data_IF_192218196572
#
_entry.id   IF_192218196572
#
_cell.length_a   1.000
_cell.length_b   1.000
_cell.length_c   1.000
_cell.angle_alpha   90.00
_cell.angle_beta   90.00
_cell.angle_gamma   90.00
#
_symmetry.space_group_name_H-M   'P 1'
#
loop_
_entity.id
_entity.type
_entity.pdbx_description
1 polymer ?
#
# COMPACT_ATOMS: atom_id res chain seq x y z
N UNK A 1 -13.13 -27.02 23.39
CA UNK A 1 -12.70 -27.09 21.87
C UNK A 1 -13.70 -26.30 21.35
N UNK A 2 -13.92 -24.67 21.66
CA UNK A 2 -15.08 -24.33 20.74
C UNK A 2 -15.02 -23.79 19.04
N UNK A 3 -15.95 -24.36 18.59
CA UNK A 3 -15.83 -24.50 16.77
C UNK A 3 -15.51 -23.17 16.37
N UNK A 4 -14.70 -23.11 15.45
CA UNK A 4 -14.61 -21.79 14.56
C UNK A 4 -15.61 -20.82 14.31
N UNK A 5 -16.45 -21.30 13.26
CA UNK A 5 -17.79 -20.95 13.70
C UNK A 5 -18.26 -20.09 14.64
N UNK A 6 -18.27 -20.81 16.15
CA UNK A 6 -18.99 -20.23 17.20
C UNK A 6 -18.07 -19.01 17.76
N UNK A 7 -16.36 -19.28 17.60
CA UNK A 7 -16.07 -18.06 17.83
C UNK A 7 -15.76 -16.58 16.56
N UNK A 8 -16.17 -17.11 15.90
CA UNK A 8 -16.05 -15.74 14.57
C UNK A 8 -17.62 -15.55 14.95
N UNK A 9 -18.89 -16.39 15.38
CA UNK A 9 -19.87 -15.11 15.79
C UNK A 9 -20.04 -14.68 17.00
N UNK A 10 -19.68 -15.15 17.84
CA UNK A 10 -18.92 -14.44 19.12
C UNK A 10 -18.41 -13.09 18.58
N UNK A 11 -16.91 -12.70 18.13
CA UNK A 11 -16.53 -12.04 17.46
C UNK A 11 -17.28 -10.89 16.89
N UNK A 12 -18.43 -11.44 16.24
CA UNK A 12 -19.38 -10.45 15.51
C UNK A 12 -20.22 -9.87 16.35
N UNK A 13 -20.98 -10.83 17.19
CA UNK A 13 -21.79 -10.56 18.48
C UNK A 13 -21.38 -9.34 19.41
N UNK A 14 -20.16 -9.41 19.60
CA UNK A 14 -19.19 -8.03 20.36
C UNK A 14 -18.85 -6.98 19.66
N UNK A 15 -18.19 -7.06 18.16
CA UNK A 15 -18.34 -5.62 17.62
C UNK A 15 -19.66 -4.85 17.31
N UNK A 16 -21.04 -5.60 17.59
CA UNK A 16 -21.88 -4.96 17.57
C UNK A 16 -22.64 -4.53 18.86
N UNK A 17 -22.32 -5.59 19.86
CA UNK A 17 -23.17 -5.58 20.97
C UNK A 17 -22.44 -4.54 21.89
N UNK A 18 -21.20 -4.57 21.92
CA UNK A 18 -19.76 -3.67 22.50
C UNK A 18 -19.04 -3.35 21.64
N UNK A 19 -19.28 -2.22 20.93
CA UNK A 19 -19.05 -1.88 19.71
C UNK A 19 -17.46 -1.60 20.47
N UNK A 20 -17.33 -0.26 21.18
CA UNK A 20 -16.27 0.18 21.71
C UNK A 20 -15.98 0.01 22.64
N UNK A 21 -15.84 -1.06 23.33
CA UNK A 21 -15.07 -1.84 24.11
C UNK A 21 -14.28 -2.72 23.09
N UNK A 22 -14.99 -3.43 21.59
CA UNK A 22 -14.11 -4.09 21.08
C UNK A 22 -13.30 -3.80 20.34
N UNK A 23 -13.72 -2.51 19.77
CA UNK A 23 -12.54 -1.65 19.10
C UNK A 23 -11.47 -1.42 19.82
N UNK A 24 -11.59 -0.66 20.87
CA UNK A 24 -11.01 -0.08 21.90
C UNK A 24 -9.67 -1.29 22.05
N UNK A 25 -10.17 -2.47 21.79
CA UNK A 25 -9.05 -3.72 22.48
C UNK A 25 -8.75 -4.47 21.00
N UNK A 26 -9.51 -4.01 20.05
CA UNK A 26 -8.46 -4.62 18.81
C UNK A 26 -7.84 -3.80 18.46
N UNK A 27 -7.59 -2.44 18.59
CA UNK A 27 -6.89 -1.29 18.52
C UNK A 27 -5.30 -1.56 19.19
N UNK A 28 -5.79 -2.15 20.30
CA UNK A 28 -3.71 -2.67 20.73
C UNK A 28 -3.32 -3.34 20.18
N UNK A 29 -3.59 -3.82 19.31
CA UNK A 29 -2.87 -4.52 17.78
C UNK A 29 -1.86 -3.80 17.12
N UNK A 30 -1.79 -2.63 17.51
CA UNK A 30 -0.99 -1.60 16.77
C UNK A 30 0.03 -1.22 17.65
N UNK A 31 0.67 -0.75 17.31
CA UNK A 31 2.21 0.11 17.94
C UNK A 31 1.56 1.75 17.84
N UNK A 32 1.58 2.39 18.61
CA UNK A 32 0.84 3.59 18.40
C UNK A 32 2.02 4.79 19.44
N UNK A 33 2.47 5.34 17.86
CA UNK A 33 3.29 6.96 18.42
C UNK A 33 2.71 7.28 20.07
N UNK A 34 1.76 7.88 19.46
CA UNK A 34 0.37 8.52 20.76
C UNK A 34 -0.21 7.38 20.65
N UNK A 35 -0.63 6.92 22.00
CA UNK A 35 -1.97 6.19 22.14
C UNK A 35 -3.31 7.03 22.24
N UNK A 36 -4.15 6.33 21.56
CA UNK A 36 -5.33 6.90 21.18
C UNK A 36 -6.59 6.71 22.65
N UNK A 37 -6.83 7.72 22.79
CA UNK A 37 -8.15 8.08 23.85
C UNK A 37 -9.66 7.68 23.12
N UNK A 38 -9.61 7.93 21.83
CA UNK A 38 -11.03 8.31 21.47
C UNK A 38 -11.23 7.23 20.12
N UNK A 39 -11.97 6.31 20.69
CA UNK A 39 -12.83 5.00 19.63
C UNK A 39 -13.16 5.24 18.46
N UNK A 40 -13.55 5.89 18.58
CA UNK A 40 -14.78 6.82 16.94
C UNK A 40 -15.79 7.92 17.30
N UNK A 41 -15.74 8.48 16.55
CA UNK A 41 -16.85 9.46 15.99
C UNK A 41 -17.29 9.58 14.86
N UNK A 42 -18.57 8.83 14.79
CA UNK A 42 -19.17 8.43 12.98
C UNK A 42 -20.62 8.91 13.49
N UNK A 43 -21.21 9.36 11.81
CA UNK A 43 -22.50 9.52 11.89
C UNK A 43 -22.71 9.15 10.49
N UNK A 44 -23.92 8.67 10.18
CA UNK A 44 -23.95 7.69 8.32
C UNK A 44 -25.40 9.26 8.52
N UNK A 45 -26.23 9.92 9.03
CA UNK A 45 -26.90 10.30 8.67
C UNK A 45 -26.99 10.87 7.22
N UNK A 46 -28.14 11.38 6.26
CA UNK A 46 -28.43 11.37 5.19
C UNK A 46 -27.73 12.98 5.04
N UNK A 47 -27.30 14.19 5.77
CA UNK A 47 -27.27 15.04 5.32
C UNK A 47 -25.51 15.23 5.46
N UNK A 48 -25.09 14.25 7.03
CA UNK A 48 -23.87 14.73 7.11
C UNK A 48 -23.32 13.52 7.59
N UNK A 49 -22.28 12.84 6.78
CA UNK A 49 -21.65 11.46 6.82
C UNK A 49 -20.26 12.11 7.33
N UNK A 50 -20.03 11.94 8.46
CA UNK A 50 -18.60 11.78 9.47
C UNK A 50 -17.97 10.48 9.80
N UNK A 51 -16.76 10.06 9.10
CA UNK A 51 -16.42 8.47 9.67
C UNK A 51 -14.80 9.02 10.98
N UNK A 52 -15.04 8.57 12.05
CA UNK A 52 -13.15 9.11 12.56
C UNK A 52 -13.62 7.74 13.28
N UNK A 53 -12.13 7.21 13.42
CA UNK A 53 -11.64 6.07 14.35
C UNK A 53 -10.43 6.35 14.68
N UNK A 54 -10.14 6.22 16.11
CA UNK A 54 -8.69 6.26 16.85
C UNK A 54 -8.30 7.73 16.83
N UNK A 55 -8.76 8.79 16.69
CA UNK A 55 -8.71 10.18 15.63
C UNK A 55 -7.70 10.82 16.67
N UNK A 56 -7.45 10.76 18.00
CA UNK A 56 -6.88 11.67 18.40
C UNK A 56 -4.89 10.77 18.86
N UNK A 57 -5.00 9.51 17.95
CA UNK A 57 -4.03 8.30 18.04
C UNK A 57 -3.26 9.03 16.63
N UNK A 58 -2.07 8.43 17.08
CA UNK A 58 -0.62 8.51 15.85
C UNK A 58 -0.17 7.45 15.97
N UNK A 59 0.21 6.85 14.41
CA UNK A 59 1.20 5.95 14.25
C UNK A 59 2.22 5.97 12.98
N UNK A 60 2.66 5.20 12.69
CA UNK A 60 3.01 4.88 10.94
C UNK A 60 2.53 3.33 10.97
N UNK A 61 1.92 3.46 9.15
CA UNK A 61 2.19 2.11 8.96
C UNK A 61 2.30 0.85 8.39
N UNK A 62 3.57 1.85 7.52
CA UNK A 62 5.20 0.90 7.45
C UNK A 62 5.69 0.52 8.70
N UNK A 63 5.74 1.61 9.92
CA UNK A 63 6.44 1.06 10.68
C UNK A 63 5.85 -0.46 11.30
N UNK A 64 4.74 -0.41 11.40
CA UNK A 64 3.62 -1.59 12.11
C UNK A 64 3.69 -2.73 11.25
N UNK A 65 4.17 -2.57 9.59
CA UNK A 65 4.07 -3.95 8.82
C UNK A 65 5.77 -4.57 9.02
N UNK A 66 6.66 -3.36 9.02
CA UNK A 66 7.99 -4.25 9.53
C UNK A 66 8.91 -3.75 10.48
N UNK A 67 9.43 -2.76 11.04
CA UNK A 67 9.99 -2.10 12.16
C UNK A 67 10.26 -2.87 13.23
N UNK A 68 8.66 -2.59 13.88
CA UNK A 68 8.19 -3.31 15.16
C UNK A 68 8.50 -4.91 15.38
N UNK A 69 8.46 -5.74 14.14
CA UNK A 69 8.87 -7.05 13.58
C UNK A 69 10.47 -7.06 13.68
N UNK A 70 11.33 -6.05 13.38
CA UNK A 70 12.77 -6.59 13.54
C UNK A 70 13.53 -6.70 14.54
N UNK A 71 12.95 -6.48 15.62
CA UNK A 71 13.88 -7.27 17.19
C UNK A 71 13.82 -8.71 17.22
N UNK A 72 12.65 -9.26 16.80
CA UNK A 72 12.81 -10.84 16.86
C UNK A 72 12.40 -11.23 15.12
N UNK A 73 12.41 -10.58 14.48
CA UNK A 73 12.34 -11.38 13.13
C UNK A 73 13.06 -10.77 11.45
N UNK A 74 13.81 -10.06 11.79
CA UNK A 74 14.62 -9.55 11.29
C UNK A 74 15.26 -10.41 9.92
N UNK A 75 15.56 -11.67 10.29
CA UNK A 75 15.99 -12.79 9.46
C UNK A 75 15.33 -13.60 9.07
N UNK A 76 13.70 -13.40 9.52
CA UNK A 76 12.55 -13.87 8.85
C UNK A 76 11.96 -13.54 7.59
N UNK A 77 11.73 -14.61 7.11
CA UNK A 77 11.10 -14.37 5.68
C UNK A 77 9.92 -13.49 5.90
N UNK A 78 9.77 -12.34 4.79
CA UNK A 78 8.62 -11.60 5.07
C UNK A 78 7.86 -11.67 3.59
N UNK A 79 8.86 -11.81 2.83
CA UNK A 79 7.70 -11.82 1.31
C UNK A 79 8.82 -13.17 0.25
N UNK A 80 7.57 -13.78 -0.13
CA UNK A 80 8.12 -15.09 -1.18
C UNK A 80 7.60 -14.54 -2.24
N UNK A 81 8.66 -14.20 -3.29
CA UNK A 81 8.37 -13.13 -4.44
C UNK A 81 8.37 -14.72 -5.42
N UNK A 82 7.61 -14.93 -6.61
CA UNK A 82 7.90 -15.92 -7.59
C UNK A 82 7.06 -15.54 -8.76
N UNK A 83 8.31 -15.44 -9.95
CA UNK A 83 7.89 -14.71 -11.00
C UNK A 83 7.35 -15.81 -12.38
N UNK A 84 7.15 -15.02 -13.01
CA UNK A 84 5.58 -15.94 -14.23
C UNK A 84 7.14 -16.57 -14.98
N UNK A 85 8.28 -16.76 -15.02
CA UNK A 85 8.94 -17.92 -14.82
C UNK A 85 9.49 -18.59 -13.84
N UNK A 86 9.15 -19.61 -13.37
CA UNK A 86 9.29 -20.58 -12.18
C UNK A 86 10.83 -20.27 -12.15
N UNK A 87 11.34 -20.39 -12.61
CA UNK A 87 13.07 -20.16 -12.47
C UNK A 87 13.83 -18.86 -11.28
N UNK A 88 12.46 -17.97 -11.44
CA UNK A 88 12.46 -16.60 -10.60
C UNK A 88 12.21 -16.50 -9.86
N UNK A 89 13.02 -16.93 -8.37
CA UNK A 89 12.37 -17.28 -7.19
C UNK A 89 12.98 -16.02 -5.93
N UNK A 90 12.50 -15.60 -5.05
CA UNK A 90 13.39 -14.63 -4.16
C UNK A 90 12.71 -14.98 -2.91
N UNK A 91 13.66 -15.23 -2.15
CA UNK A 91 13.02 -15.17 -0.70
C UNK A 91 13.36 -13.38 -0.06
N UNK A 92 12.61 -12.82 0.49
CA UNK A 92 13.00 -11.44 1.27
C UNK A 92 12.67 -11.50 2.64
N UNK A 93 13.70 -11.35 3.61
CA UNK A 93 13.79 -11.07 4.71
C UNK A 93 13.17 -9.53 5.57
N UNK A 94 12.84 -9.83 6.46
CA UNK A 94 12.14 -8.60 7.45
C UNK A 94 13.28 -7.08 6.91
N UNK A 95 14.58 -7.46 7.20
CA UNK A 95 15.73 -6.57 7.16
C UNK A 95 15.69 -6.30 5.68
N UNK A 96 16.10 -6.96 4.92
CA UNK A 96 16.04 -6.39 3.81
C UNK A 96 14.67 -5.84 3.01
N UNK A 97 13.37 -6.21 3.53
CA UNK A 97 12.14 -4.84 3.12
C UNK A 97 12.02 -4.04 4.22
N UNK A 98 13.06 -3.76 5.34
CA UNK A 98 13.09 -2.30 5.41
C UNK A 98 14.06 -1.76 4.87
N UNK A 99 14.96 -2.15 4.48
CA UNK A 99 16.20 -1.47 3.78
C UNK A 99 15.88 -0.95 2.07
N UNK A 100 15.38 -1.96 1.49
CA UNK A 100 14.73 -1.28 0.28
C UNK A 100 13.37 -0.57 0.41
N UNK A 101 13.04 -0.38 1.57
CA UNK A 101 11.66 0.65 1.54
C UNK A 101 12.09 2.11 2.03
N UNK A 102 13.42 1.89 2.82
CA UNK A 102 13.86 2.82 3.52
C UNK A 102 14.86 3.84 2.39
N UNK A 103 15.08 3.01 1.47
CA UNK A 103 16.11 3.38 0.04
C UNK A 103 15.41 3.98 -0.77
N UNK A 104 13.98 3.27 -1.11
CA UNK A 104 12.75 4.42 -1.60
C UNK A 104 12.27 5.29 -1.21
N UNK A 105 11.53 5.46 0.31
CA UNK A 105 11.61 6.46 0.75
C UNK A 105 12.61 7.40 0.52
N UNK A 106 13.65 7.54 1.16
CA UNK A 106 14.88 8.33 0.78
C UNK A 106 15.04 9.27 -0.78
N UNK A 107 15.04 8.34 -1.64
CA UNK A 107 14.70 8.35 -3.19
C UNK A 107 13.58 9.56 -3.11
N UNK A 108 12.56 9.09 -3.04
CA UNK A 108 11.20 9.92 -3.26
C UNK A 108 11.43 10.86 -2.31
N UNK A 109 11.57 11.11 -1.53
CA UNK A 109 11.86 12.34 -0.79
C UNK A 109 13.04 12.87 -1.64
N UNK A 110 13.87 12.46 -2.26
CA UNK A 110 15.11 13.28 -2.79
C UNK A 110 14.55 13.89 -4.33
N UNK A 111 13.42 12.99 -4.40
CA UNK A 111 12.85 13.64 -5.91
C UNK A 111 11.65 14.17 -6.21
N UNK A 112 11.39 14.94 -4.57
CA UNK A 112 10.92 16.13 -4.07
C UNK A 112 9.35 15.49 -3.38
N UNK A 113 8.83 14.08 -2.90
CA UNK A 113 7.58 13.71 -2.83
C UNK A 113 7.92 14.38 -1.01
N UNK A 114 6.57 14.38 -0.61
CA UNK A 114 5.90 15.18 0.28
C UNK A 114 5.22 14.23 1.50
N UNK A 115 5.10 14.75 2.93
CA UNK A 115 3.59 14.28 3.33
C UNK A 115 2.60 14.86 2.71
N UNK A 116 1.58 13.69 2.33
CA UNK A 116 0.46 14.17 1.84
C UNK A 116 0.62 14.37 0.29
N UNK A 117 1.83 14.39 -0.21
CA UNK A 117 1.32 14.45 -1.70
C UNK A 117 0.63 13.04 -2.26
N UNK A 118 0.34 12.65 -3.61
CA UNK A 118 -0.27 11.75 -3.81
C UNK A 118 0.73 10.96 -4.98
N UNK A 119 1.06 9.67 -4.88
CA UNK A 119 1.74 8.87 -5.87
C UNK A 119 1.22 7.74 -6.26
N UNK A 120 0.84 7.71 -7.71
CA UNK A 120 0.37 7.15 -8.13
C UNK A 120 1.70 5.42 -8.98
N UNK A 121 0.97 4.33 -8.42
CA UNK A 121 1.97 3.11 -8.45
C UNK A 121 0.92 2.32 -9.74
N UNK A 122 1.89 2.13 -10.79
CA UNK A 122 1.34 1.35 -11.73
C UNK A 122 2.51 0.41 -12.37
N UNK A 123 2.58 -0.28 -11.70
CA UNK A 123 3.47 -1.82 -11.72
C UNK A 123 3.15 -3.01 -11.96
N UNK A 124 3.73 -4.01 -12.26
CA UNK A 124 3.71 -5.50 -11.94
C UNK A 124 3.59 -6.18 -10.76
N UNK A 125 2.69 -7.26 -10.64
CA UNK A 125 3.41 -7.76 -9.54
C UNK A 125 4.76 -7.96 -9.18
N UNK A 126 5.66 -7.14 -8.47
CA UNK A 126 6.94 -7.67 -8.59
C UNK A 126 7.38 -7.02 -6.44
N UNK A 127 7.97 -7.53 -6.02
CA UNK A 127 8.19 -6.81 -4.69
C UNK A 127 8.39 -5.33 -4.84
N UNK A 128 9.13 -4.82 -5.75
CA UNK A 128 9.23 -3.01 -5.51
C UNK A 128 7.73 -2.58 -5.23
N UNK A 129 6.49 -3.06 -6.03
CA UNK A 129 5.23 -2.80 -5.79
C UNK A 129 4.84 -2.74 -4.51
N UNK A 130 5.24 -3.67 -3.67
CA UNK A 130 4.68 -3.73 -2.06
C UNK A 130 6.29 -2.74 -1.29
N UNK A 131 7.32 -2.26 -2.38
CA UNK A 131 8.17 -1.36 -1.39
C UNK A 131 7.65 -0.02 -1.90
N UNK A 132 7.30 0.24 -2.70
CA UNK A 132 6.44 1.70 -2.96
C UNK A 132 5.72 1.72 -2.40
N UNK A 133 4.47 1.03 -1.75
CA UNK A 133 3.48 1.14 -0.99
C UNK A 133 3.75 1.55 0.41
N UNK A 134 4.65 0.71 0.45
CA UNK A 134 5.72 0.88 2.52
C UNK A 134 6.48 1.75 2.25
N UNK A 135 7.25 2.40 1.30
CA UNK A 135 7.98 3.85 1.25
C UNK A 135 7.25 4.66 1.17
N UNK A 136 5.71 5.28 0.45
CA UNK A 136 4.97 5.97 0.69
C UNK A 136 4.17 5.76 1.96
N UNK A 137 3.67 5.02 2.77
CA UNK A 137 3.19 4.83 3.81
C UNK A 137 4.23 5.39 4.83
N UNK A 138 5.29 5.31 4.58
CA UNK A 138 6.62 5.67 6.10
C UNK A 138 7.20 7.30 5.63
N UNK A 139 7.16 8.08 4.53
CA UNK A 139 7.15 9.03 4.59
C UNK A 139 5.54 10.09 4.64
N UNK A 140 4.37 9.38 4.82
CA UNK A 140 3.36 9.78 4.75
C UNK A 140 2.64 10.73 3.64
N UNK A 141 3.37 10.03 2.55
CA UNK A 141 2.47 10.02 1.24
C UNK A 141 1.10 9.16 0.89
N UNK A 142 0.70 9.83 0.23
CA UNK A 142 -1.00 8.85 0.03
C UNK A 142 -0.58 8.27 -1.52
N UNK A 143 -0.29 6.56 -1.32
CA UNK A 143 -0.46 6.17 -2.70
C UNK A 143 -1.77 5.97 -3.05
N UNK A 144 -1.56 5.58 -4.63
CA UNK A 144 -3.37 5.26 -5.73
C UNK A 144 -2.32 3.88 -6.27
N UNK A 145 -2.63 2.55 -5.84
CA UNK A 145 -2.31 1.53 -6.88
C UNK A 145 -3.22 1.64 -8.09
N UNK A 146 -2.88 1.41 -9.56
CA UNK A 146 -3.51 1.12 -10.33
C UNK A 146 -2.92 -0.10 -11.50
N UNK A 147 -3.96 -1.40 -11.25
CA UNK A 147 -3.69 -2.80 -12.12
C UNK A 147 -3.10 -2.14 -13.35
N UNK A 148 -1.96 -2.73 -13.71
CA UNK A 148 -1.06 -3.02 -14.60
C UNK A 148 -1.46 -3.24 -15.71
N UNK A 149 -2.51 -3.58 -15.94
CA UNK A 149 -3.71 -4.27 -16.93
C UNK A 149 -4.44 -3.33 -17.44
N UNK A 150 -4.55 -2.33 -17.13
CA UNK A 150 -5.68 -0.85 -17.45
C UNK A 150 -5.25 -0.16 -18.23
N UNK A 151 -5.71 0.56 -19.39
CA UNK A 151 -5.55 1.34 -20.48
C UNK A 151 -5.36 2.51 -20.17
N UNK A 152 -4.17 3.36 -20.95
CA UNK A 152 -3.48 5.01 -20.99
C UNK A 152 -4.55 5.90 -20.22
N UNK A 153 -6.29 5.43 -20.91
CA UNK A 153 -7.38 6.71 -20.56
C UNK A 153 -7.70 5.93 -19.04
N UNK A 154 -7.48 4.89 -18.43
CA UNK A 154 -7.76 4.47 -17.38
C UNK A 154 -6.78 4.99 -16.10
N UNK A 155 -5.43 4.69 -16.21
CA UNK A 155 -4.63 5.82 -15.84
C UNK A 155 -4.64 7.11 -15.69
N UNK A 156 -4.93 7.63 -16.71
CA UNK A 156 -4.77 9.10 -16.43
C UNK A 156 -5.80 9.87 -15.89
N UNK A 157 -7.01 9.36 -16.19
CA UNK A 157 -8.41 9.50 -15.56
C UNK A 157 -7.82 9.29 -13.97
N UNK A 158 -7.52 8.45 -13.43
CA UNK A 158 -7.09 8.30 -11.94
C UNK A 158 -5.85 9.35 -11.14
N UNK A 159 -4.92 9.31 -12.48
CA UNK A 159 -3.75 10.38 -11.97
C UNK A 159 -4.93 11.88 -11.93
N UNK A 160 -5.53 12.42 -12.98
CA UNK A 160 -6.02 13.76 -12.74
C UNK A 160 -7.23 13.81 -11.47
N UNK A 161 -7.92 12.45 -11.19
CA UNK A 161 -8.85 12.64 -10.16
C UNK A 161 -8.15 13.12 -8.84
N UNK A 162 -6.98 12.01 -8.56
CA UNK A 162 -6.76 12.06 -7.33
C UNK A 162 -5.39 12.62 -7.43
N UNK A 163 -5.66 13.58 -8.37
CA UNK A 163 -4.17 14.76 -8.78
C UNK A 163 -2.93 14.78 -8.23
N UNK A 164 -2.31 13.43 -8.32
CA UNK A 164 -1.14 12.82 -8.29
C UNK A 164 0.08 13.09 -9.32
N UNK A 165 0.90 13.76 -8.23
CA UNK A 165 2.23 14.41 -9.15
C UNK A 165 3.20 13.95 -9.11
N UNK A 166 2.76 12.52 -8.57
CA UNK A 166 4.33 11.63 -8.54
C UNK A 166 3.43 10.31 -9.15
N UNK A 167 4.23 9.40 -10.33
CA UNK A 167 4.16 8.30 -10.97
C UNK A 167 5.47 7.10 -10.58
N UNK A 168 5.20 6.09 -9.98
CA UNK A 168 5.69 4.61 -9.91
C UNK A 168 5.43 3.46 -11.30
N UNK A 169 6.21 3.28 -12.18
CA UNK A 169 5.73 1.97 -13.07
C UNK A 169 7.12 1.41 -13.60
N UNK A 170 7.24 0.42 -14.17
CA UNK A 170 8.30 -0.14 -14.89
C UNK A 170 8.08 -0.15 -16.56
N UNK A 171 9.60 -0.66 -17.05
CA UNK A 171 9.53 -0.54 -18.43
C UNK A 171 8.29 -1.32 -18.85
N UNK A 172 8.30 -2.83 -18.71
CA UNK A 172 7.51 -3.48 -19.08
C UNK A 172 6.82 -4.49 -17.25
N UNK A 173 5.81 -4.72 -17.74
CA UNK A 173 5.37 -6.39 -17.12
C UNK A 173 5.48 -7.89 -17.63
N UNK A 174 5.72 -8.77 -16.99
CA UNK A 174 5.33 -9.96 -17.57
C UNK A 174 3.89 -10.81 -17.30
N UNK A 175 3.23 -11.03 -17.82
CA UNK A 175 2.09 -11.96 -17.48
C UNK A 175 1.96 -13.40 -18.84
N UNK A 176 2.22 -14.65 -18.31
CA UNK A 176 1.67 -15.35 -19.26
C UNK A 176 2.80 -15.59 -19.87
N UNK A 177 3.99 -15.25 -20.14
CA UNK A 177 4.57 -15.31 -21.10
C UNK A 177 4.77 -14.06 -21.93
N UNK A 178 3.85 -13.15 -21.52
CA UNK A 178 3.53 -12.20 -22.63
C UNK A 178 4.28 -10.42 -21.65
N UNK A 179 4.85 -9.87 -22.54
CA UNK A 179 5.61 -8.35 -22.21
C UNK A 179 4.30 -7.81 -22.20
N UNK A 180 3.87 -6.93 -21.23
CA UNK A 180 3.02 -5.63 -21.15
C UNK A 180 3.91 -4.29 -20.65
N UNK A 181 3.72 -3.69 -21.81
CA UNK A 181 4.70 -2.62 -21.84
C UNK A 181 4.18 -1.15 -21.27
N UNK A 182 4.34 -1.30 -19.90
CA UNK A 182 3.92 -0.65 -19.09
C UNK A 182 4.20 0.95 -19.10
N UNK A 183 5.73 1.10 -19.62
CA UNK A 183 5.95 2.63 -19.90
C UNK A 183 5.57 3.30 -20.79
N UNK A 184 5.08 2.20 -21.85
CA UNK A 184 4.54 2.82 -23.03
C UNK A 184 2.97 2.95 -22.23
N UNK A 185 2.66 2.51 -21.88
CA UNK A 185 0.75 3.18 -21.54
C UNK A 185 1.01 4.41 -20.53
N UNK A 186 2.18 4.38 -20.20
CA UNK A 186 2.58 5.14 -18.77
C UNK A 186 2.56 6.92 -19.60
N UNK A 187 3.39 6.47 -20.35
CA UNK A 187 3.82 7.76 -21.35
C UNK A 187 2.41 8.35 -21.67
N UNK A 188 1.75 7.09 -22.71
CA UNK A 188 0.46 8.06 -23.40
C UNK A 188 -0.67 8.54 -22.39
N UNK A 189 -1.10 8.05 -20.92
CA UNK A 189 -0.97 8.54 -19.65
C UNK A 189 -0.54 10.02 -19.80
N UNK A 190 0.51 9.97 -19.28
CA UNK A 190 0.75 11.32 -18.85
C UNK A 190 0.64 12.43 -20.28
N UNK A 191 0.79 11.94 -21.35
CA UNK A 191 0.31 13.28 -22.99
C UNK A 191 -1.22 14.41 -21.64
N UNK A 192 -1.96 13.75 -20.98
CA UNK A 192 -3.34 14.33 -20.13
C UNK A 192 -3.08 14.37 -19.12
N UNK A 193 -1.43 14.32 -18.27
CA UNK A 193 -1.50 14.68 -17.15
C UNK A 193 -0.80 15.43 -17.19
N UNK A 194 -0.63 16.72 -17.24
CA UNK A 194 0.53 18.14 -17.18
C UNK A 194 0.92 18.65 -15.50
N UNK A 195 0.18 17.98 -14.75
CA UNK A 195 0.65 18.40 -13.58
C UNK A 195 1.48 17.15 -12.95
N UNK A 196 2.04 15.96 -13.35
CA UNK A 196 2.83 15.09 -12.96
C UNK A 196 4.03 15.53 -13.19
N UNK A 197 5.11 15.89 -12.33
CA UNK A 197 6.39 15.90 -11.99
C UNK A 197 7.70 15.23 -12.19
N UNK A 198 7.11 13.96 -11.88
CA UNK A 198 8.49 12.58 -12.00
C UNK A 198 7.17 11.46 -12.12
N UNK A 199 8.77 10.56 -13.01
CA UNK A 199 7.90 9.43 -13.14
C UNK A 199 8.90 8.28 -12.98
N UNK A 200 9.40 7.58 -11.73
CA UNK A 200 10.17 6.78 -10.95
C UNK A 200 9.97 5.17 -12.44
N UNK A 201 11.21 5.00 -13.01
CA UNK A 201 10.89 3.79 -13.67
C UNK A 201 11.54 2.57 -12.86
N UNK A 202 11.17 1.47 -12.99
CA UNK A 202 11.87 0.16 -12.60
C UNK A 202 11.90 -0.40 -13.91
N UNK A 203 13.23 -0.59 -14.13
CA UNK A 203 14.31 -1.37 -14.90
C UNK A 203 14.10 -3.18 -14.68
N UNK A 204 12.46 -3.55 -14.94
CA UNK A 204 12.35 -4.87 -14.89
C UNK A 204 13.04 -6.53 -15.90
N UNK A 205 12.62 -5.88 -17.29
CA UNK A 205 12.68 -6.50 -18.13
C UNK A 205 13.79 -6.52 -18.62
N UNK A 206 14.42 -4.97 -18.83
CA UNK A 206 15.35 -4.42 -19.63
C UNK A 206 15.03 -3.99 -21.13
N UNK A 207 13.91 -3.38 -21.25
CA UNK A 207 13.24 -3.46 -22.42
C UNK A 207 13.57 -2.29 -22.91
N UNK A 208 14.04 -2.03 -24.20
CA UNK A 208 14.18 -0.39 -24.70
C UNK A 208 13.23 0.27 -24.68
N UNK A 209 12.80 1.43 -23.94
CA UNK A 209 12.03 2.40 -23.75
C UNK A 209 12.37 4.13 -23.72
N UNK A 210 11.36 4.27 -24.15
CA UNK A 210 11.80 6.25 -24.23
C UNK A 210 11.95 6.73 -22.72
N UNK A 211 12.81 7.59 -22.29
CA UNK A 211 12.95 8.58 -20.84
C UNK A 211 12.72 9.79 -21.16
N UNK A 212 12.16 10.32 -20.95
CA UNK A 212 11.07 11.76 -20.84
C UNK A 212 12.07 12.65 -20.19
N UNK A 213 13.71 12.99 -20.25
CA UNK A 213 14.24 14.25 -19.68
C UNK A 213 13.20 15.21 -18.83
N UNK A 214 14.07 15.39 -17.67
CA UNK A 214 13.66 16.53 -16.64
C UNK A 214 12.20 15.73 -16.27
N UNK A 215 11.19 14.46 -16.60
CA UNK A 215 10.43 13.81 -15.72
C UNK A 215 10.73 12.28 -15.33
N UNK A 216 11.19 11.58 -16.34
CA UNK A 216 11.60 10.41 -15.98
C UNK A 216 12.84 9.92 -14.91
N UNK A 217 12.92 9.25 -14.24
CA UNK A 217 14.13 8.82 -13.56
C UNK A 217 13.95 7.19 -13.18
N UNK A 218 15.05 6.43 -13.18
CA UNK A 218 15.23 5.02 -13.11
C UNK A 218 15.32 5.08 -11.38
N UNK A 219 14.50 3.93 -11.06
CA UNK A 219 14.28 3.29 -9.94
C UNK A 219 15.83 3.10 -8.90
N UNK A 220 16.69 2.49 -10.27
CA UNK A 220 17.76 2.46 -9.28
C UNK A 220 18.63 3.70 -8.93
N UNK A 221 18.42 4.48 -10.27
CA UNK A 221 19.14 5.76 -9.61
C UNK A 221 18.74 6.55 -8.17
N UNK A 222 17.84 6.42 -7.77
CA UNK A 222 17.01 7.27 -6.64
C UNK A 222 17.63 6.19 -5.57
N UNK A 223 17.90 4.87 -5.84
CA UNK A 223 17.85 3.99 -4.61
C UNK A 223 19.20 3.40 -4.46
N UNK A 224 19.90 3.26 -5.37
CA UNK A 224 21.29 2.93 -4.73
C UNK A 224 22.39 3.42 -4.27
N UNK A 225 22.13 4.68 -3.76
CA UNK A 225 22.80 5.73 -3.07
C UNK A 225 22.33 6.13 -2.08
N UNK A 226 20.87 5.66 -2.06
CA UNK A 226 20.23 6.12 -0.94
C UNK A 226 20.38 5.33 0.53
N UNK A 227 19.92 6.18 1.43
CA UNK A 227 20.27 5.54 2.75
C UNK A 227 19.07 4.82 3.01
N UNK A 228 19.78 3.14 4.26
CA UNK A 228 18.73 2.55 4.70
C UNK A 228 18.18 2.78 5.29
N UNK A 229 18.16 4.38 6.10
CA UNK A 229 17.46 4.63 7.60
C UNK A 229 16.88 5.79 7.28
N UNK A 230 15.80 5.56 7.21
CA UNK A 230 14.64 6.32 6.94
C UNK A 230 13.78 6.64 8.60
N UNK A 231 13.70 7.48 9.05
CA UNK A 231 12.42 7.87 10.10
C UNK A 231 11.20 7.52 9.52
N UNK A 232 10.17 6.92 10.50
CA UNK A 232 9.15 6.88 9.63
C UNK A 232 8.56 8.53 10.19
N UNK A 233 7.60 8.76 9.66
CA UNK A 233 6.55 10.02 9.73
C UNK A 233 5.66 9.52 10.37
N UNK A 234 5.24 10.37 11.49
CA UNK A 234 3.94 10.86 12.92
C UNK A 234 2.70 11.24 11.94
N UNK A 235 1.97 9.94 11.70
CA UNK A 235 0.31 10.31 11.44
C UNK A 235 -0.48 10.03 12.23
N UNK A 236 -1.66 11.32 11.69
CA UNK A 236 -2.28 11.18 12.71
C UNK A 236 -3.47 9.88 12.30
N UNK A 237 -4.46 9.37 13.09
CA UNK A 237 -4.78 7.64 12.71
C UNK A 237 -5.78 8.58 11.32
N UNK A 238 -6.24 9.24 11.53
CA UNK A 238 -7.08 9.80 10.66
C UNK A 238 -7.05 10.44 8.80
N UNK A 239 -5.14 10.65 8.89
CA UNK A 239 -4.68 10.85 7.95
C UNK A 239 -4.55 10.10 7.04
N UNK A 240 -4.74 10.32 5.68
CA UNK A 240 -4.77 9.50 4.67
C UNK A 240 -3.82 8.53 4.33
N UNK A 241 -3.88 7.15 3.84
CA UNK A 241 -2.76 6.40 3.39
C UNK A 241 -3.31 6.30 2.28
N UNK A 242 -4.30 5.90 1.57
CA UNK A 242 -4.35 5.22 -0.12
C UNK A 242 -5.72 5.69 -0.15
N UNK A 243 -5.63 5.99 -1.66
CA UNK A 243 -6.89 5.70 -2.38
C UNK A 243 -6.94 4.61 -3.52
N UNK A 244 -8.09 3.83 -3.45
CA UNK A 244 -8.48 2.70 -4.35
C UNK A 244 -9.54 3.04 -5.43
N UNK A 245 -9.65 2.61 -6.23
CA UNK A 245 -10.42 3.09 -7.36
C UNK A 245 -11.45 1.81 -7.75
N UNK A 246 -13.23 1.80 -7.00
CA UNK A 246 -14.04 1.19 -8.26
C UNK A 246 -14.84 1.44 -9.07
N UNK A 247 -15.32 0.08 -9.53
CA UNK A 247 -15.58 0.86 -11.05
C UNK A 247 -16.84 1.30 -10.92
N UNK A 248 -17.56 1.82 -9.66
CA UNK A 248 -18.52 2.75 -9.62
C UNK A 248 -19.45 2.42 -10.53
N UNK A 249 -21.45 2.79 -10.05
CA UNK A 249 -22.36 2.76 -10.60
C UNK A 249 -22.60 3.66 -11.78
N UNK A 250 -21.72 4.16 -11.37
CA UNK A 250 -22.27 5.80 -12.83
C UNK A 250 -21.18 5.66 -14.19
N UNK A 251 -20.66 4.47 -14.16
CA UNK A 251 -19.29 4.03 -15.03
C UNK A 251 -17.84 4.62 -14.96
N UNK A 252 -18.07 5.47 -14.10
CA UNK A 252 -16.78 6.61 -13.99
C UNK A 252 -16.38 5.86 -12.32
N UNK A 253 -14.67 5.53 -12.55
CA UNK A 253 -14.32 5.16 -11.63
C UNK A 253 -14.37 6.15 -9.99
N UNK A 254 -14.79 6.05 -8.92
CA UNK A 254 -14.70 6.63 -7.94
C UNK A 254 -13.25 6.27 -6.73
N UNK A 255 -13.00 7.06 -6.41
CA UNK A 255 -11.71 6.87 -5.44
C UNK A 255 -12.54 6.83 -3.92
N UNK A 256 -12.02 5.65 -3.22
CA UNK A 256 -12.25 5.51 -1.64
C UNK A 256 -10.95 6.01 -1.10
N UNK A 257 -10.98 6.67 -0.20
CA UNK A 257 -10.03 6.95 0.54
C UNK A 257 -10.21 6.48 1.75
N UNK A 258 -9.36 5.86 1.81
CA UNK A 258 -8.49 4.94 3.17
C UNK A 258 -7.73 5.64 4.22
N UNK A 259 -8.13 5.51 5.66
CA UNK A 259 -6.94 6.12 6.49
C UNK A 259 -6.42 5.25 7.57
N UNK A 260 -5.37 5.72 7.94
CA UNK A 260 -4.37 5.07 8.76
C UNK A 260 -4.66 4.10 9.81
N UNK A 261 -5.08 4.81 10.71
CA UNK A 261 -5.25 3.95 12.10
C UNK A 261 -6.81 2.57 11.93
N UNK A 262 -7.60 3.30 11.71
CA UNK A 262 -8.92 2.16 11.27
C UNK A 262 -8.27 1.02 9.99
N UNK A 263 -7.71 1.90 9.43
CA UNK A 263 -7.42 0.46 8.08
C UNK A 263 -6.66 -0.35 8.65
N UNK A 264 -5.57 -0.10 9.13
CA UNK A 264 -4.74 -1.38 9.36
C UNK A 264 -5.01 -2.22 11.03
N UNK A 265 -5.82 -1.34 11.89
CA UNK A 265 -6.82 -1.97 12.99
C UNK A 265 -6.76 -3.47 12.18
N UNK A 266 -8.41 -3.03 11.14
CA UNK A 266 -9.17 -3.62 10.64
C UNK A 266 -8.29 -4.93 9.58
N UNK A 267 -7.08 -4.24 8.75
CA UNK A 267 -6.62 -5.78 8.04
C UNK A 267 -6.04 -6.59 8.86
N UNK A 268 -5.54 -6.02 10.15
CA UNK A 268 -4.76 -7.09 11.17
C UNK A 268 -5.57 -7.97 11.77
N UNK A 269 -6.75 -7.49 12.05
CA UNK A 269 -7.83 -8.40 13.05
C UNK A 269 -8.05 -9.01 12.20
N UNK A 270 -8.80 -8.79 10.34
CA UNK A 270 -9.34 -9.74 9.75
C UNK A 270 -8.63 -10.77 9.43
N UNK A 271 -7.23 -10.85 8.67
CA UNK A 271 -6.18 -11.41 8.80
C UNK A 271 -6.32 -12.35 9.78
N UNK A 272 -6.12 -12.21 10.91
CA UNK A 272 -5.83 -13.02 11.72
C UNK A 272 -6.85 -13.87 11.83
N UNK A 273 -8.20 -13.54 11.54
CA UNK A 273 -9.27 -13.88 12.50
C UNK A 273 -10.00 -14.65 11.02
N UNK A 274 -9.90 -13.94 10.08
CA UNK A 274 -10.85 -15.00 9.02
C UNK A 274 -10.18 -15.70 8.04
N UNK A 275 -8.28 -15.53 8.13
CA UNK A 275 -8.01 -16.28 7.26
C UNK A 275 -7.17 -17.58 8.38
N UNK A 276 -7.45 -17.18 9.60
CA UNK A 276 -7.25 -18.04 10.73
C UNK A 276 -5.23 -18.37 10.92
N UNK A 277 -4.82 -17.10 10.55
CA UNK A 277 -3.16 -17.10 10.31
C UNK A 277 -2.57 -17.45 11.89
N UNK A 278 -1.55 -18.23 11.90
CA UNK A 278 -0.66 -18.47 12.89
C UNK A 278 0.63 -17.87 12.88
N UNK A 279 1.26 -17.38 13.70
CA UNK A 279 3.07 -17.49 13.76
C UNK A 279 3.51 -18.66 13.09
N UNK A 280 4.23 -18.14 11.75
CA UNK A 280 5.11 -19.56 10.75
C UNK A 280 4.13 -19.99 9.41
N UNK A 281 3.21 -19.29 9.61
CA UNK A 281 2.09 -20.13 8.70
C UNK A 281 2.40 -18.79 7.04
N UNK A 282 2.47 -19.18 6.06
CA UNK A 282 2.45 -18.88 4.63
C UNK A 282 0.90 -18.81 3.66
N UNK A 283 1.07 -17.08 3.90
CA UNK A 283 0.04 -16.63 3.77
C UNK A 283 0.24 -16.22 2.01
N UNK A 284 -0.48 -17.03 1.07
CA UNK A 284 -0.73 -16.83 -0.58
C UNK A 284 -1.87 -16.12 -0.84
N UNK A 285 -1.72 -14.67 -1.51
CA UNK A 285 -3.15 -14.06 -2.60
C UNK A 285 -3.04 -13.74 -3.18
N UNK A 286 -3.86 -14.91 -4.11
CA UNK A 286 -3.69 -14.21 -5.93
C UNK A 286 -4.20 -13.18 -6.67
N UNK A 287 -5.23 -12.59 -5.73
CA UNK A 287 -5.24 -10.93 -5.87
C UNK A 287 -3.92 -10.03 -6.50
N UNK A 288 -4.41 -9.32 -7.10
CA UNK A 288 -3.12 -8.24 -7.79
C UNK A 288 -3.35 -6.86 -6.27
N UNK A 289 -2.53 -6.28 -6.12
CA UNK A 289 -2.47 -5.27 -5.33
C UNK A 289 -3.24 -3.96 -5.60
N UNK A 290 -3.48 -3.76 -6.63
CA UNK A 290 -4.36 -2.80 -7.43
C UNK A 290 -6.01 -3.42 -6.84
N UNK A 291 -6.46 -4.96 -6.42
CA UNK A 291 -7.23 -4.92 -5.59
C UNK A 291 -7.65 -4.91 -4.22
N UNK A 292 -8.45 -4.41 -3.72
CA UNK A 292 -8.68 -4.23 -1.99
C UNK A 292 -8.20 -5.48 -1.23
N UNK A 293 -8.36 -6.62 -2.19
CA UNK A 293 -7.80 -8.26 -1.30
C UNK A 293 -6.74 -7.99 -1.42
N UNK A 294 -6.11 -7.93 -2.45
CA UNK A 294 -4.22 -8.26 -2.42
C UNK A 294 -3.71 -6.73 -1.67
N UNK A 295 -4.40 -5.56 -1.97
CA UNK A 295 -3.56 -4.64 -0.87
C UNK A 295 -3.91 -4.70 0.24
N UNK A 296 -4.95 -5.22 0.64
CA UNK A 296 -4.88 -5.13 2.55
C UNK A 296 -4.21 -6.48 3.14
N UNK A 297 -4.14 -7.79 1.97
CA UNK A 297 -3.52 -8.77 2.57
C UNK A 297 -2.24 -9.57 2.14
N UNK A 298 -1.82 -8.97 1.18
CA UNK A 298 -0.15 -9.01 0.70
C UNK A 298 0.39 -8.24 1.20
N UNK A 299 -0.18 -7.07 1.58
CA UNK A 299 0.92 -5.65 2.10
C UNK A 299 0.39 -5.25 3.78
N UNK A 300 -0.62 -5.22 3.99
CA UNK A 300 -0.82 -4.57 5.39
C UNK A 300 -1.47 -5.64 6.55
N UNK A 301 -1.95 -6.14 5.84
CA UNK A 301 -2.85 -7.63 7.07
C UNK A 301 -1.67 -8.64 7.98
#
# INVERSE_FOLDING_TARGET
VTDRRQRQMCIRDRSINDNDTFWAEEGKRIDWIKPYTKIKDVTYSKDNVDIKWFYDGTLNVSYNCIDRHLPRKANDTAIIFEGDDPTVDRKITYQELKDEVCKLANGLKEIGVQKGDRVTIYMPMVPQAVYSMLACARIGAVHSVVFGGFSADSLAGRIIDCKSEFVITADQGVRGAKAIPLKNTTDEALEKCPDVKKCVVLKHTGADINMNEGRDVWYHDITNHASIECEPEEMNAEDPLFILYTSGSTGKPKGVLHTSGGYITYASMTHQYIFNYKEGDIYWCTADVGWVTGHSYIVYG
#
